data_IF_267895997391
#
_entry.id   IF_267895997391
#
_cell.length_a   1.000
_cell.length_b   1.000
_cell.length_c   1.000
_cell.angle_alpha   90.00
_cell.angle_beta   90.00
_cell.angle_gamma   90.00
#
_symmetry.space_group_name_H-M   'P 1'
#
loop_
_entity.id
_entity.type
_entity.pdbx_description
1 polymer ?
#
# COMPACT_ATOMS: atom_id res chain seq x y z
N UNK A 1 16.39 3.93 -2.37
CA UNK A 1 16.17 4.25 -3.07
C UNK A 1 15.03 5.20 -2.57
N UNK A 2 14.49 5.63 -3.27
CA UNK A 2 12.83 6.78 -3.25
C UNK A 2 12.01 6.62 -4.80
N UNK A 3 11.14 6.00 -3.87
CA UNK A 3 9.55 6.45 -4.81
C UNK A 3 8.39 6.84 -4.76
N UNK A 4 7.98 7.58 -5.42
CA UNK A 4 6.60 8.21 -5.21
C UNK A 4 5.76 7.22 -6.27
N UNK A 5 4.14 6.65 -5.71
CA UNK A 5 2.93 6.15 -6.03
C UNK A 5 2.32 6.62 -5.74
N UNK A 6 1.67 6.87 -7.45
CA UNK A 6 -0.02 7.16 -7.16
C UNK A 6 -1.24 6.03 -7.65
N UNK A 7 -1.82 5.62 -7.20
CA UNK A 7 -2.92 4.27 -7.75
C UNK A 7 -4.58 5.07 -7.82
N UNK A 8 -4.98 5.31 -8.84
CA UNK A 8 -6.01 5.72 -8.79
C UNK A 8 -7.24 4.84 -8.38
N UNK A 9 -8.26 5.23 -7.73
CA UNK A 9 -9.40 4.38 -6.67
C UNK A 9 -9.84 3.19 -7.56
N UNK A 10 -9.78 3.52 -9.25
CA UNK A 10 -10.25 2.80 -10.53
C UNK A 10 -9.23 1.99 -11.55
N UNK A 11 -8.25 2.06 -10.82
CA UNK A 11 -6.76 1.49 -11.88
C UNK A 11 -7.81 -0.12 -11.68
N UNK A 12 -6.90 -0.66 -13.03
CA UNK A 12 -7.52 -2.18 -13.55
C UNK A 12 -6.61 -3.23 -12.58
N UNK A 13 -6.94 -4.61 -12.40
CA UNK A 13 -6.56 -5.03 -11.87
C UNK A 13 -4.75 -5.59 -12.36
N UNK A 14 -4.31 -5.27 -14.09
CA UNK A 14 -3.17 -5.44 -13.99
C UNK A 14 -2.09 -4.47 -13.92
N UNK A 15 -2.61 -3.21 -13.22
CA UNK A 15 -1.60 -1.82 -12.70
C UNK A 15 -1.31 -2.55 -11.62
N UNK A 16 -2.31 -3.16 -10.53
CA UNK A 16 -2.19 -3.66 -8.84
C UNK A 16 -0.98 -4.86 -9.63
N UNK A 17 -1.33 -5.45 -10.49
CA UNK A 17 -0.17 -6.61 -10.58
C UNK A 17 1.40 -6.05 -10.89
N UNK A 18 1.51 -5.22 -11.61
CA UNK A 18 2.73 -4.15 -11.93
C UNK A 18 3.56 -3.79 -10.71
N UNK A 19 2.52 -2.86 -9.51
CA UNK A 19 2.70 -2.77 -8.67
C UNK A 19 3.58 -3.38 -7.53
N UNK A 20 2.99 -4.46 -7.38
CA UNK A 20 3.19 -5.45 -6.21
C UNK A 20 4.35 -6.48 -7.21
N UNK A 21 4.65 -6.43 -7.91
CA UNK A 21 6.39 -6.92 -9.26
C UNK A 21 7.27 -5.69 -8.67
N UNK A 22 7.07 -4.50 -8.96
CA UNK A 22 7.78 -3.15 -8.66
C UNK A 22 8.55 -3.43 -7.18
N UNK A 23 7.22 -3.64 -6.20
CA UNK A 23 7.51 -3.49 -4.51
C UNK A 23 9.05 -4.62 -4.23
N UNK A 24 8.19 -5.90 -5.02
CA UNK A 24 9.22 -7.44 -4.94
C UNK A 24 10.31 -6.93 -5.21
N UNK A 25 10.89 -6.41 -6.72
CA UNK A 25 11.72 -6.17 -7.11
C UNK A 25 12.35 -5.61 -7.20
N UNK A 26 12.21 -4.28 -5.98
CA UNK A 26 12.95 -3.15 -5.33
C UNK A 26 13.51 -3.41 -4.45
N UNK A 27 12.93 -4.61 -3.47
CA UNK A 27 13.39 -5.14 -2.49
C UNK A 27 14.62 -6.00 -2.53
N UNK A 28 14.70 -6.79 -3.41
CA UNK A 28 15.58 -8.18 -4.43
C UNK A 28 17.26 -7.38 -4.58
N UNK A 29 17.23 -6.19 -4.68
CA UNK A 29 18.69 -5.75 -5.05
C UNK A 29 19.71 -5.16 -3.73
N UNK A 30 19.38 -5.85 -2.78
CA UNK A 30 20.54 -6.15 -1.76
C UNK A 30 20.25 -4.90 -0.34
N UNK A 31 20.80 -4.67 1.29
CA UNK A 31 20.20 -3.89 1.83
C UNK A 31 20.57 -2.30 1.52
N UNK A 32 19.56 -2.23 0.72
CA UNK A 32 19.29 -0.42 0.15
C UNK A 32 17.74 0.22 0.80
N UNK A 33 18.38 1.04 1.47
CA UNK A 33 17.12 2.12 2.14
C UNK A 33 16.03 2.49 1.27
N UNK A 34 15.15 1.71 1.10
CA UNK A 34 13.93 1.82 0.41
C UNK A 34 12.82 2.96 0.74
N UNK A 35 12.63 3.70 0.37
CA UNK A 35 11.53 5.02 0.93
C UNK A 35 10.28 4.93 -0.24
N UNK A 36 9.26 4.10 0.06
CA UNK A 36 7.96 4.42 -0.98
C UNK A 36 6.82 5.33 -0.19
N UNK A 37 6.99 6.47 -0.84
CA UNK A 37 5.70 7.21 -0.33
C UNK A 37 4.54 7.42 -1.77
N UNK A 38 3.26 7.64 -0.64
CA UNK A 38 2.15 7.79 -2.14
C UNK A 38 0.73 7.80 -1.87
N UNK A 39 -0.06 7.74 -2.51
CA UNK A 39 -1.13 7.05 -2.27
C UNK A 39 -2.16 6.14 -3.12
N UNK A 40 -2.43 4.79 -2.73
CA UNK A 40 -2.63 3.48 -3.44
C UNK A 40 -3.80 3.68 -3.48
N UNK A 41 -4.71 4.25 -2.23
CA UNK A 41 -6.28 3.56 -2.28
C UNK A 41 -6.63 2.35 -1.85
N UNK A 42 -6.06 1.94 -1.05
CA UNK A 42 -6.32 0.21 -0.19
C UNK A 42 -7.43 0.57 1.22
N UNK A 43 -8.32 0.89 0.59
CA UNK A 43 -9.75 1.48 2.33
C UNK A 43 -9.57 0.41 3.14
N UNK A 44 -9.64 -0.74 2.59
CA UNK A 44 -9.80 -2.14 3.36
C UNK A 44 -8.49 -2.70 4.34
N UNK A 45 -7.35 -1.71 4.31
CA UNK A 45 -6.64 -2.41 4.97
C UNK A 45 -6.44 -1.38 6.02
N UNK A 46 -6.56 -2.29 7.25
CA UNK A 46 -6.42 -1.28 8.54
C UNK A 46 -5.22 -1.21 8.84
N UNK A 47 -4.51 -0.12 8.76
CA UNK A 47 -2.98 0.19 8.63
C UNK A 47 -2.57 -0.15 10.32
N UNK A 48 -3.35 0.21 11.20
CA UNK A 48 -3.09 0.23 12.46
C UNK A 48 -2.53 -1.58 13.23
N UNK A 49 -3.85 -1.82 12.37
CA UNK A 49 -3.47 -3.26 13.09
C UNK A 49 -2.56 -4.38 11.56
N UNK A 50 -2.45 -3.69 10.45
CA UNK A 50 -1.67 -4.18 9.49
C UNK A 50 -2.68 -5.45 9.03
N UNK A 51 -3.99 -5.33 9.09
CA UNK A 51 -4.39 -6.47 8.76
C UNK A 51 -5.93 -6.01 7.70
N UNK A 52 -6.80 -7.00 6.76
CA UNK A 52 -7.93 -6.76 6.28
C UNK A 52 -8.60 -7.55 6.48
N UNK A 53 -9.88 -7.46 6.24
CA UNK A 53 -11.34 -8.42 6.74
C UNK A 53 -11.47 -9.46 4.85
N UNK A 54 -10.68 -8.78 4.27
CA UNK A 54 -11.02 -9.50 2.72
C UNK A 54 -10.02 -10.81 2.32
N UNK A 55 -10.95 -11.34 1.86
CA UNK A 55 -10.51 -12.96 1.36
C UNK A 55 -8.86 -12.43 0.71
N UNK A 56 -8.52 -13.77 0.48
CA UNK A 56 -6.98 -13.83 0.01
C UNK A 56 -6.71 -13.49 -1.42
N UNK A 57 -7.34 -13.37 -2.33
CA UNK A 57 -7.56 -13.02 -3.37
C UNK A 57 -8.08 -11.51 -3.82
N UNK A 58 -8.66 -10.92 -2.50
CA UNK A 58 -8.96 -9.70 -2.87
C UNK A 58 -7.41 -8.33 -2.92
N UNK A 59 -7.63 -7.98 -3.84
CA UNK A 59 -6.46 -6.49 -4.13
C UNK A 59 -5.83 -6.30 -2.75
N UNK A 60 -6.54 -5.57 -1.66
CA UNK A 60 -6.06 -4.93 -0.39
C UNK A 60 -5.43 -6.15 0.24
N UNK A 61 -5.85 -7.57 0.53
CA UNK A 61 -4.85 -8.75 0.94
C UNK A 61 -3.43 -8.96 0.05
N UNK A 62 -3.89 -9.43 -1.04
CA UNK A 62 -2.23 -8.96 -1.59
C UNK A 62 -1.67 -8.20 -1.65
N UNK A 63 -1.84 -7.18 -1.39
CA UNK A 63 -0.71 -5.99 -1.60
C UNK A 63 -0.36 -5.80 -0.17
N UNK A 64 -1.10 -6.21 0.76
CA UNK A 64 -0.25 -6.40 2.06
C UNK A 64 0.54 -7.73 2.45
N UNK A 65 0.17 -8.84 1.59
CA UNK A 65 1.16 -9.80 1.71
C UNK A 65 2.21 -9.33 1.27
N UNK A 66 2.64 -8.41 -0.57
CA UNK A 66 3.54 -8.09 -0.86
C UNK A 66 4.33 -6.98 0.27
N UNK A 67 3.55 -5.95 1.07
CA UNK A 67 4.21 -5.41 1.92
C UNK A 67 5.09 -5.79 3.30
N UNK A 68 4.19 -7.09 3.27
CA UNK A 68 5.15 -8.41 4.46
C UNK A 68 5.87 -8.88 4.31
N UNK A 69 6.25 -9.35 2.71
CA UNK A 69 7.17 -10.47 2.11
C UNK A 69 8.30 -9.21 2.09
N UNK A 70 8.16 -7.69 1.88
CA UNK A 70 9.36 -7.23 0.98
C UNK A 70 9.73 -6.07 2.63
N UNK A 71 8.93 -6.13 3.82
CA UNK A 71 9.48 -5.91 5.39
C UNK A 71 9.33 -4.03 5.24
N UNK A 72 8.46 -4.31 4.40
CA UNK A 72 7.97 -2.56 4.31
C UNK A 72 7.21 -2.48 5.40
N UNK A 73 7.76 -0.92 6.15
CA UNK A 73 6.95 -0.44 7.49
C UNK A 73 6.17 0.39 6.96
N UNK A 74 4.93 0.79 7.24
CA UNK A 74 4.25 1.95 7.42
C UNK A 74 4.72 2.66 8.49
N UNK A 75 5.33 4.05 8.23
CA UNK A 75 5.50 5.40 9.24
C UNK A 75 4.05 6.07 9.70
N UNK A 76 3.19 5.71 8.77
CA UNK A 76 1.91 6.89 8.86
C UNK A 76 0.73 6.03 9.69
N UNK A 77 0.53 6.80 10.44
CA UNK A 77 -0.87 6.31 11.86
C UNK A 77 -1.35 6.90 12.02
N UNK A 78 -1.51 8.16 10.76
CA UNK A 78 -2.72 9.68 10.73
C UNK A 78 -3.64 9.39 9.67
N UNK A 79 -4.78 9.60 9.64
CA UNK A 79 -5.50 9.79 8.75
C UNK A 79 -5.05 10.47 7.89
N UNK A 80 -5.52 10.42 6.30
CA UNK A 80 -4.69 11.46 5.38
C UNK A 80 -5.22 11.90 4.59
N UNK A 81 -6.82 11.50 4.33
CA UNK A 81 -7.60 12.31 3.65
C UNK A 81 -9.02 12.53 4.95
N UNK A 82 -9.09 13.55 4.95
CA UNK A 82 -10.86 13.91 5.32
C UNK A 82 -11.75 14.31 4.10
N UNK A 83 -12.91 14.33 4.23
CA UNK A 83 -13.68 14.34 3.39
C UNK A 83 -14.76 14.90 3.87
N UNK A 84 -15.85 15.82 3.80
CA UNK A 84 -16.93 15.73 4.52
C UNK A 84 -18.05 15.11 3.97
N UNK A 85 -18.76 14.67 5.46
CA UNK A 85 -18.94 13.25 5.24
C UNK A 85 -18.93 11.91 5.31
N UNK A 86 -17.54 11.77 5.31
CA UNK A 86 -17.06 10.53 4.91
C UNK A 86 -16.20 10.41 6.33
N UNK A 87 -15.96 8.81 6.90
CA UNK A 87 -14.79 8.45 7.64
C UNK A 87 -13.54 8.83 7.49
N UNK A 88 -13.25 9.62 8.40
CA UNK A 88 -11.29 9.64 7.92
C UNK A 88 -10.52 8.21 7.31
N UNK A 89 -9.81 8.14 6.79
CA UNK A 89 -9.15 7.44 6.10
C UNK A 89 -7.77 7.09 5.98
N UNK A 90 -7.12 6.42 6.27
CA UNK A 90 -5.46 6.29 5.98
C UNK A 90 -5.24 5.63 4.59
N UNK A 91 -5.00 6.78 3.64
CA UNK A 91 -4.99 6.61 2.81
C UNK A 91 -3.44 6.71 1.72
N UNK A 92 -2.40 7.37 2.31
CA UNK A 92 -1.03 7.57 1.86
C UNK A 92 -0.52 6.26 2.39
N UNK A 93 0.55 6.18 2.17
CA UNK A 93 1.97 5.85 2.49
C UNK A 93 2.88 6.82 2.61
N UNK A 94 3.59 6.55 3.81
CA UNK A 94 5.36 6.40 4.22
C UNK A 94 5.74 5.64 4.68
#
# INVERSE_FOLDING_TARGET
>A
MLGCIYKSPISSPANDDKLRKLLAESNSRGPSQVIVMGDVNHREINWNTKTTEKGMYHRSQLFLDVVRDTYLIQHIDTPTRFRHGQNPHILGFF
#
